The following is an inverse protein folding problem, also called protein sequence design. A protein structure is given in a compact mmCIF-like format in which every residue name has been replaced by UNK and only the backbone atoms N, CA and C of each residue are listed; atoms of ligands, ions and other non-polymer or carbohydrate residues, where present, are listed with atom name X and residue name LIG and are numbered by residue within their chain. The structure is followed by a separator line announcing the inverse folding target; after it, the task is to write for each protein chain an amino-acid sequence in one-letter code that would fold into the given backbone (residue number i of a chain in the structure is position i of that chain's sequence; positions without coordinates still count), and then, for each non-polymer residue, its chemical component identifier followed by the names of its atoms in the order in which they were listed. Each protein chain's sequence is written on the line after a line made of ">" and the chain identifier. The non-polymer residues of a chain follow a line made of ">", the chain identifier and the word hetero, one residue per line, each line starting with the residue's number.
data_IF_288546282907
#
_entry.id   IF_288546282907
#
_cell.length_a   1.000
_cell.length_b   1.000
_cell.length_c   1.000
_cell.angle_alpha   90.00
_cell.angle_beta   90.00
_cell.angle_gamma   90.00
#
_symmetry.space_group_name_H-M   'P 1'
#
loop_
_entity.id
_entity.type
_entity.pdbx_description
1 polymer ?
#
# COMPACT_ATOMS: atom_id res chain seq x y z
N UNK A 1 16.86 17.67 -17.48
CA UNK A 1 16.36 16.14 -17.56
C UNK A 1 17.31 15.29 -16.12
N UNK A 2 16.61 15.87 -14.96
CA UNK A 2 16.72 15.30 -14.34
C UNK A 2 16.15 13.62 -13.80
N UNK A 3 16.96 12.49 -13.64
CA UNK A 3 16.83 11.20 -13.58
C UNK A 3 16.62 11.10 -12.02
N UNK A 4 15.23 11.04 -11.55
CA UNK A 4 14.94 11.07 -10.09
C UNK A 4 15.04 9.40 -9.68
N UNK A 5 15.63 8.89 -8.94
CA UNK A 5 16.22 7.49 -8.73
C UNK A 5 15.19 6.98 -8.02
N UNK A 6 14.86 5.54 -8.80
CA UNK A 6 13.75 4.97 -8.02
C UNK A 6 14.52 3.55 -7.17
N UNK A 7 14.16 4.26 -5.92
CA UNK A 7 14.75 3.32 -4.74
C UNK A 7 13.96 2.06 -4.76
N UNK A 8 14.35 1.00 -5.76
CA UNK A 8 13.71 -0.45 -5.50
C UNK A 8 13.97 -0.93 -4.10
N UNK A 9 13.20 -1.25 -3.36
CA UNK A 9 13.16 -2.13 -2.07
C UNK A 9 12.67 -3.03 -2.26
N UNK A 10 13.37 -4.10 -2.43
CA UNK A 10 12.51 -5.65 -2.51
C UNK A 10 12.21 -6.05 -0.85
N UNK A 11 11.25 -5.77 -0.73
CA UNK A 11 10.62 -6.55 0.53
C UNK A 11 9.71 -7.54 0.44
N UNK A 12 10.60 -8.87 0.37
CA UNK A 12 10.15 -9.92 0.53
C UNK A 12 9.11 -10.11 1.60
N UNK A 13 7.97 -9.80 1.40
CA UNK A 13 6.97 -10.11 2.53
C UNK A 13 6.37 -10.89 2.74
N UNK A 14 6.55 -11.79 3.42
CA UNK A 14 5.88 -13.15 3.86
C UNK A 14 4.53 -13.18 4.61
N UNK A 15 3.46 -12.77 3.96
CA UNK A 15 1.96 -12.49 4.46
C UNK A 15 1.66 -13.44 4.65
N UNK A 16 0.82 -13.70 6.19
CA UNK A 16 -0.21 -14.57 6.79
C UNK A 16 -1.25 -15.18 5.17
N UNK A 17 -1.74 -16.42 5.29
CA UNK A 17 -2.29 -16.87 4.04
C UNK A 17 -3.78 -16.36 4.69
N UNK A 18 -4.32 -15.39 3.70
CA UNK A 18 -5.41 -14.34 3.28
C UNK A 18 -6.59 -15.46 2.67
N UNK A 19 -7.81 -15.38 3.31
CA UNK A 19 -8.45 -16.34 2.94
C UNK A 19 -8.84 -16.04 2.00
N UNK A 20 -9.93 -17.23 1.17
CA UNK A 20 -10.10 -17.84 -0.71
C UNK A 20 -11.24 -16.63 -0.94
N UNK A 21 -11.36 -15.53 -0.12
CA UNK A 21 -12.63 -14.62 -1.18
C UNK A 21 -12.25 -12.86 -0.86
N UNK A 22 -11.28 -12.31 -0.08
CA UNK A 22 -10.61 -11.06 -0.15
C UNK A 22 -11.45 -9.97 -1.14
N UNK A 23 -11.98 -9.07 -1.50
CA UNK A 23 -12.22 -8.56 -2.12
C UNK A 23 -10.61 -7.70 -2.77
N UNK A 24 -10.41 -7.30 -4.20
CA UNK A 24 -9.03 -6.40 -4.45
C UNK A 24 -8.86 -4.96 -3.61
N UNK A 25 -10.04 -4.88 -2.75
CA UNK A 25 -9.79 -3.69 -2.12
C UNK A 25 -9.36 -3.64 -0.44
N UNK A 26 -10.04 -4.76 0.04
CA UNK A 26 -9.44 -5.36 1.42
C UNK A 26 -7.90 -5.80 1.19
N UNK A 27 -7.61 -6.98 0.01
CA UNK A 27 -6.05 -6.96 -0.21
C UNK A 27 -4.93 -6.11 -0.21
N UNK A 28 -5.46 -4.61 -0.94
CA UNK A 28 -4.95 -3.54 -1.27
C UNK A 28 -4.58 -2.51 0.39
N UNK A 29 -5.19 -2.93 1.07
CA UNK A 29 -5.55 -2.40 2.50
C UNK A 29 -4.57 -3.24 3.14
N UNK A 30 -4.52 -4.68 3.09
CA UNK A 30 -3.41 -5.02 4.11
C UNK A 30 -2.00 -5.02 3.67
N UNK A 31 -1.97 -4.85 2.56
CA UNK A 31 -0.25 -4.95 1.52
C UNK A 31 0.13 -3.41 2.19
N UNK A 32 -0.76 -2.40 2.24
CA UNK A 32 -0.28 -1.51 2.19
C UNK A 32 0.23 -0.71 3.76
N UNK A 33 -0.70 -1.39 4.47
CA UNK A 33 -0.79 -1.28 6.08
C UNK A 33 1.00 -2.56 6.35
N UNK A 34 0.87 -3.66 5.69
CA UNK A 34 2.10 -4.53 6.55
C UNK A 34 3.30 -3.62 5.49
N UNK A 35 3.07 -2.99 4.09
CA UNK A 35 4.22 -2.52 3.66
C UNK A 35 4.48 -1.41 4.65
N UNK A 36 3.82 -0.18 5.07
CA UNK A 36 4.19 0.73 6.08
C UNK A 36 4.80 0.27 7.53
N UNK A 37 4.02 -1.08 8.53
CA UNK A 37 4.65 -1.47 9.41
C UNK A 37 6.16 -1.90 9.17
N UNK A 38 6.56 -2.58 7.91
CA UNK A 38 7.70 -2.99 7.64
C UNK A 38 8.94 -2.12 7.26
N UNK A 39 8.84 -1.01 6.59
CA UNK A 39 9.06 0.53 6.34
C UNK A 39 9.48 1.08 7.93
N UNK A 40 8.72 0.60 9.27
CA UNK A 40 8.63 1.77 10.67
C UNK A 40 9.28 2.98 10.40
N UNK A 41 8.55 3.80 9.26
CA UNK A 41 8.72 4.87 9.09
C UNK A 41 7.56 6.10 8.91
N UNK A 42 7.55 7.11 8.79
CA UNK A 42 6.76 8.09 8.04
C UNK A 42 5.06 7.97 8.92
N UNK A 43 4.36 7.93 8.30
CA UNK A 43 3.14 8.29 8.54
C UNK A 43 2.15 6.82 7.72
N UNK A 44 1.37 6.48 8.54
CA UNK A 44 0.22 4.89 7.95
C UNK A 44 -0.23 5.69 6.37
N UNK A 45 -0.07 4.97 5.45
CA UNK A 45 -1.06 5.11 3.94
C UNK A 45 -2.15 4.65 3.97
N UNK A 46 -3.65 4.98 3.51
CA UNK A 46 -4.54 4.37 3.71
C UNK A 46 -4.73 4.55 1.74
N UNK A 47 -5.56 3.67 1.92
CA UNK A 47 -5.72 2.74 -0.12
C UNK A 47 -7.80 3.79 -0.21
N UNK A 48 -7.04 4.79 -1.30
CA UNK A 48 -8.75 5.22 -1.72
C UNK A 48 -9.26 5.07 -2.60
N UNK A 49 -8.52 4.02 -3.75
CA UNK A 49 -9.24 3.59 -4.64
C UNK A 49 -8.21 2.50 -4.98
N UNK A 50 -9.34 1.51 -6.22
CA UNK A 50 -8.21 0.02 -6.28
C UNK A 50 -9.19 0.57 -8.42
N UNK A 51 -7.90 0.09 -8.61
CA UNK A 51 -8.08 0.21 -10.08
C UNK A 51 -7.20 -1.08 -11.03
N UNK A 52 -7.43 -0.92 -12.37
CA UNK A 52 -6.40 -1.84 -12.89
C UNK A 52 -6.22 -3.43 -12.26
N UNK A 53 -7.60 -3.67 -11.86
CA UNK A 53 -7.36 -5.24 -11.67
C UNK A 53 -7.06 -6.43 -12.39
N UNK A 54 -6.12 -7.39 -12.82
CA UNK A 54 -5.99 -8.33 -12.78
C UNK A 54 -5.48 -9.54 -12.38
N UNK A 55 -6.54 -10.98 -12.83
CA UNK A 55 -6.27 -11.71 -12.51
C UNK A 55 -5.89 -13.26 -13.31
N UNK A 56 -5.45 -12.38 -14.13
CA UNK A 56 -4.55 -13.75 -15.32
C UNK A 56 -3.49 -14.65 -15.03
N UNK A 57 -2.82 -13.90 -14.74
CA UNK A 57 -1.42 -14.57 -14.23
C UNK A 57 -1.01 -13.99 -12.52
N UNK A 58 -1.87 -14.39 -11.78
CA UNK A 58 -1.84 -13.93 -10.31
C UNK A 58 -2.54 -12.80 -10.20
N UNK A 59 -2.04 -11.68 -8.90
CA UNK A 59 -3.06 -10.55 -8.93
C UNK A 59 -1.75 -9.32 -9.22
N UNK A 60 -2.83 -8.22 -10.36
CA UNK A 60 -2.01 -7.01 -10.90
C UNK A 60 -3.06 -6.31 -10.19
N UNK A 61 -2.77 -5.29 -9.33
CA UNK A 61 -3.49 -4.23 -9.52
C UNK A 61 -2.93 -2.94 -9.43
N UNK A 62 -3.67 -1.36 -9.07
CA UNK A 62 -3.20 0.01 -9.11
C UNK A 62 -4.05 0.13 -7.89
N UNK A 63 -3.41 1.18 -7.27
CA UNK A 63 -3.66 1.46 -5.34
C UNK A 63 -3.53 2.87 -5.86
N UNK A 64 -4.75 4.10 -5.38
CA UNK A 64 -4.67 4.95 -5.18
C UNK A 64 -4.88 5.51 -3.93
N UNK A 65 -3.37 6.26 -2.96
CA UNK A 65 -3.68 6.24 -1.67
C UNK A 65 -2.97 7.43 -1.22
N UNK A 66 -2.99 7.80 0.16
CA UNK A 66 -2.49 9.12 0.26
C UNK A 66 -1.94 8.54 1.85
N UNK A 67 -1.24 9.56 2.52
CA UNK A 67 -0.63 9.70 3.84
C UNK A 67 -2.01 9.83 4.62
N UNK A 68 -1.49 9.46 5.95
CA UNK A 68 -2.52 9.55 7.26
C UNK A 68 -1.89 10.61 8.09
N UNK A 69 -2.67 11.20 8.96
CA UNK A 69 -2.18 11.85 10.14
C UNK A 69 -0.97 11.06 10.98
N UNK A 70 -1.52 9.55 10.89
CA UNK A 70 -1.23 8.81 12.10
C UNK A 70 0.42 8.17 12.06
N UNK A 71 1.32 8.26 12.86
CA UNK A 71 2.64 7.63 12.65
C UNK A 71 2.72 6.31 12.42
N UNK A 72 3.75 5.93 11.99
CA UNK A 72 3.91 3.97 11.67
C UNK A 72 3.70 3.57 12.92
N UNK A 73 3.40 2.75 13.97
CA UNK A 73 3.52 1.94 14.77
C UNK A 73 2.82 0.63 14.94
N UNK A 74 3.76 -0.50 15.57
CA UNK A 74 3.44 -1.28 15.79
C UNK A 74 1.80 -2.06 16.58
N UNK A 75 2.09 -0.42 17.42
CA UNK A 75 0.48 -0.90 18.42
C UNK A 75 -0.64 -0.19 17.52
N UNK A 76 -0.37 0.53 16.43
CA UNK A 76 -1.48 0.38 15.54
C UNK A 76 -2.12 -0.36 15.09
N UNK A 77 -3.58 -0.64 14.90
CA UNK A 77 -3.85 -1.80 14.27
C UNK A 77 -4.61 -1.09 12.59
N UNK A 78 -4.87 -2.18 11.62
CA UNK A 78 -5.34 -1.91 10.55
C UNK A 78 -6.70 -1.13 10.71
N UNK A 79 -7.31 -1.33 11.58
CA UNK A 79 -8.93 -1.13 11.36
C UNK A 79 -8.48 0.46 11.92
N UNK A 80 -7.85 0.51 12.99
CA UNK A 80 -7.34 2.09 13.62
C UNK A 80 -6.91 2.85 12.20
N UNK A 81 -6.26 2.27 11.21
CA UNK A 81 -5.63 2.81 10.60
C UNK A 81 -6.44 3.28 9.31
N UNK A 82 -7.69 2.87 9.16
CA UNK A 82 -8.76 3.03 8.49
C UNK A 82 -9.94 3.81 9.06
N UNK A 83 -10.05 4.10 10.46
CA UNK A 83 -10.96 4.69 10.60
C UNK A 83 -10.96 6.32 11.43
N UNK A 84 -11.95 7.02 11.73
CA UNK A 84 -11.77 8.59 11.70
C UNK A 84 -10.62 8.85 12.55
N UNK A 85 -9.77 7.79 13.01
CA UNK A 85 -9.11 8.53 14.46
C UNK A 85 -7.42 8.84 13.04
N UNK A 86 -7.51 8.13 12.47
CA UNK A 86 -6.10 8.42 11.26
C UNK A 86 -6.47 9.57 9.89
N UNK A 87 -6.93 10.04 10.01
CA UNK A 87 -7.79 11.09 8.47
C UNK A 87 -6.16 11.26 7.85
N UNK A 88 -6.69 10.95 6.39
CA UNK A 88 -5.95 11.12 5.14
C UNK A 88 -5.43 12.88 4.91
N UNK A 89 -4.39 13.18 4.75
CA UNK A 89 -3.62 14.35 4.59
C UNK A 89 -2.90 14.31 2.83
N UNK A 90 -3.22 15.71 2.75
CA UNK A 90 -2.56 15.95 1.42
C UNK A 90 -1.33 17.14 1.73
N UNK A 91 -0.51 17.34 2.79
CA UNK A 91 0.58 18.34 3.15
C UNK A 91 1.66 17.60 2.52
N UNK A 92 1.85 16.47 2.24
CA UNK A 92 2.95 16.08 1.63
C UNK A 92 3.38 15.59 0.10
N UNK A 93 1.90 15.22 -0.23
CA UNK A 93 1.47 14.52 -1.35
C UNK A 93 0.13 14.32 -2.16
N UNK A 94 -0.52 14.82 -3.00
CA UNK A 94 -1.48 15.19 -3.99
C UNK A 94 -2.25 13.48 -4.16
N UNK A 95 -1.16 12.53 -4.45
CA UNK A 95 -1.45 11.61 -4.69
C UNK A 95 -0.23 10.46 -4.73
N UNK A 96 -0.33 9.44 -4.39
CA UNK A 96 0.35 8.19 -4.12
C UNK A 96 -0.40 7.20 -5.08
N UNK A 97 0.40 6.60 -6.05
CA UNK A 97 0.10 5.76 -6.43
C UNK A 97 1.03 4.50 -6.66
N UNK A 98 0.19 2.94 -6.20
CA UNK A 98 1.05 2.16 -6.14
C UNK A 98 0.78 0.93 -6.53
N UNK A 99 1.45 0.26 -7.75
CA UNK A 99 1.21 -1.30 -8.13
C UNK A 99 1.88 -2.33 -7.67
N UNK A 100 0.53 -3.11 -7.39
CA UNK A 100 1.11 -4.27 -6.69
C UNK A 100 1.09 -5.11 -7.82
N UNK A 101 1.56 -5.95 -7.62
CA UNK A 101 2.25 -7.40 -8.61
C UNK A 101 2.11 -8.54 -7.69
N UNK A 102 1.47 -9.72 -8.14
CA UNK A 102 1.45 -10.86 -7.13
C UNK A 102 0.89 -12.14 -8.16
N UNK A 103 2.22 -12.83 -7.83
CA UNK A 103 2.12 -14.46 -8.67
C UNK A 103 0.79 -15.12 -8.00
N UNK A 104 0.53 -16.47 -8.59
CA UNK A 104 -0.86 -17.12 -7.66
C UNK A 104 -0.39 -17.77 -6.16
N UNK A 105 1.07 -17.77 -5.85
CA UNK A 105 1.60 -18.00 -4.91
C UNK A 105 1.56 -16.78 -3.56
N UNK A 106 0.73 -15.67 -3.92
CA UNK A 106 1.13 -14.32 -3.40
C UNK A 106 2.03 -13.76 -2.41
N UNK A 107 3.26 -14.26 -3.94
CA UNK A 107 4.15 -13.80 -3.38
C UNK A 107 4.44 -12.76 -4.60
N UNK A 108 5.43 -11.41 -3.98
CA UNK A 108 5.19 -10.25 -5.32
C UNK A 108 6.05 -8.85 -4.68
N UNK A 109 5.84 -7.85 -5.35
CA UNK A 109 6.09 -7.03 -5.09
C UNK A 109 5.03 -5.60 -5.11
N UNK A 110 5.42 -4.18 -4.27
CA UNK A 110 4.29 -3.27 -4.32
C UNK A 110 5.33 -2.49 -4.66
N UNK A 111 5.18 -1.42 -5.71
CA UNK A 111 5.97 -0.94 -6.15
C UNK A 111 5.08 1.05 -6.39
N UNK A 112 5.67 1.77 -5.42
CA UNK A 112 4.85 2.83 -5.43
C UNK A 112 5.66 4.30 -5.71
N UNK A 113 4.85 5.44 -6.24
CA UNK A 113 5.04 6.66 -7.56
C UNK A 113 4.28 7.90 -6.63
N UNK A 114 5.04 8.41 -5.94
CA UNK A 114 5.05 10.13 -4.94
C UNK A 114 4.96 11.03 -5.84
N UNK A 115 3.21 11.68 -5.83
CA UNK A 115 2.87 13.24 -7.03
C UNK A 115 2.93 14.06 -5.69
N UNK A 116 3.78 15.32 -5.58
CA UNK A 116 3.59 15.78 -4.39
C UNK A 116 3.47 17.29 -5.70
N UNK A 117 3.04 18.73 -5.03
CA UNK A 117 3.23 20.04 -5.51
C UNK A 117 3.94 20.66 -6.11
#
# INVERSE_FOLDING_TARGET
>A
MSVLAAFIFFFMAVMPEINADLSPLEEAQGYIYQSDLQSGKGHFRRVLDVSDVDTSDGLSLTIDALPTTCPVSSEMTQEQVYSDECPVTKDEYDQIECRLELNHSKTGQIECTYYGH
#
